data_IF_365410978852
#
_entry.id   IF_365410978852
#
_cell.length_a   1.000
_cell.length_b   1.000
_cell.length_c   1.000
_cell.angle_alpha   90.00
_cell.angle_beta   90.00
_cell.angle_gamma   90.00
#
_symmetry.space_group_name_H-M   'P 1'
#
loop_
_entity.id
_entity.type
_entity.pdbx_description
1 polymer ?
#
# COMPACT_ATOMS: atom_id res chain seq x y z
N UNK A 1 10.32 19.67 -7.73
CA UNK A 1 9.10 18.46 -7.80
C UNK A 1 7.67 19.48 -7.86
N UNK A 2 7.65 20.58 -8.88
CA UNK A 2 6.44 21.47 -8.62
C UNK A 2 5.33 21.20 -9.82
N UNK A 3 5.84 20.65 -10.69
CA UNK A 3 5.13 20.51 -12.11
C UNK A 3 4.94 18.84 -12.40
N UNK A 4 5.56 17.96 -11.84
CA UNK A 4 4.81 16.69 -11.72
C UNK A 4 3.29 16.39 -11.85
N UNK A 5 2.73 15.81 -12.79
CA UNK A 5 1.27 15.62 -13.54
C UNK A 5 1.35 14.14 -13.90
N UNK A 6 0.45 13.36 -13.45
CA UNK A 6 0.07 11.93 -13.50
C UNK A 6 -0.64 12.62 -15.28
N UNK A 7 -0.11 11.77 -16.57
CA UNK A 7 -1.09 11.93 -17.98
C UNK A 7 -1.86 11.09 -18.19
N UNK A 8 -1.97 9.78 -17.04
CA UNK A 8 -3.34 9.31 -17.35
C UNK A 8 -4.30 9.30 -16.21
N UNK A 9 -5.70 9.68 -16.29
CA UNK A 9 -6.67 9.98 -15.77
C UNK A 9 -6.97 8.47 -14.63
N UNK A 10 -6.47 8.25 -14.04
CA UNK A 10 -6.59 7.20 -13.23
C UNK A 10 -6.42 7.09 -11.82
N UNK A 11 -7.64 6.38 -11.08
CA UNK A 11 -7.87 7.11 -9.38
C UNK A 11 -8.05 5.71 -9.08
N UNK A 12 -8.11 5.60 -7.82
CA UNK A 12 -8.39 4.00 -6.83
C UNK A 12 -9.87 3.92 -6.98
N UNK A 13 -10.43 2.63 -6.74
CA UNK A 13 -12.07 2.66 -7.29
C UNK A 13 -12.86 3.14 -5.74
N UNK A 14 -11.76 3.43 -4.59
CA UNK A 14 -11.99 3.60 -3.35
C UNK A 14 -11.84 5.15 -3.00
N UNK A 15 -12.68 5.16 -1.52
CA UNK A 15 -12.81 6.69 -1.12
C UNK A 15 -11.33 7.14 -0.13
N UNK A 16 -10.34 5.77 -0.13
CA UNK A 16 -9.53 6.03 0.54
C UNK A 16 -8.17 6.80 0.15
N UNK A 17 -8.13 7.86 0.96
CA UNK A 17 -6.79 8.46 0.09
C UNK A 17 -5.43 8.39 0.09
N UNK A 18 -4.92 7.50 0.76
CA UNK A 18 -3.94 6.99 1.06
C UNK A 18 -3.81 5.57 1.56
N UNK A 19 -2.95 4.37 0.99
CA UNK A 19 -2.43 3.38 1.88
C UNK A 19 -1.48 3.21 2.79
N UNK A 20 -1.03 4.75 2.95
CA UNK A 20 0.08 4.66 4.01
C UNK A 20 -0.02 3.90 5.75
N UNK A 21 -0.90 3.81 6.17
CA UNK A 21 -1.38 2.95 7.02
C UNK A 21 -1.67 1.76 7.03
N UNK A 22 -2.30 1.30 5.97
CA UNK A 22 -2.24 -0.39 5.69
C UNK A 22 -0.68 -0.73 6.02
N UNK A 23 0.29 0.10 5.10
CA UNK A 23 1.86 0.01 4.94
C UNK A 23 2.39 -0.63 6.21
N UNK A 24 1.98 0.82 6.93
CA UNK A 24 2.59 1.20 8.42
C UNK A 24 2.23 -0.09 9.23
N UNK A 25 0.91 -1.20 9.42
CA UNK A 25 0.56 -2.31 9.97
C UNK A 25 1.06 -3.21 9.55
N UNK A 26 0.92 -3.31 8.46
CA UNK A 26 1.84 -4.47 7.37
C UNK A 26 3.07 -4.56 8.00
N UNK A 27 3.77 -3.77 7.99
CA UNK A 27 5.31 -3.86 8.35
C UNK A 27 4.91 -3.76 9.67
N UNK A 28 4.29 -3.38 10.75
CA UNK A 28 4.24 -3.50 12.23
C UNK A 28 4.40 -5.15 12.53
N UNK A 29 3.09 -5.63 12.03
CA UNK A 29 2.72 -6.86 12.32
C UNK A 29 4.25 -7.65 11.49
N UNK A 30 4.75 -7.39 10.08
CA UNK A 30 5.99 -8.36 10.06
C UNK A 30 7.22 -8.27 10.71
N UNK A 31 7.26 -7.30 11.45
CA UNK A 31 8.75 -6.65 12.36
C UNK A 31 8.28 -7.87 13.55
N UNK A 32 7.39 -7.58 14.33
CA UNK A 32 6.55 -8.41 15.15
C UNK A 32 6.96 -9.88 14.78
N UNK A 33 6.36 -10.26 13.82
CA UNK A 33 6.89 -11.81 13.73
C UNK A 33 8.09 -11.94 13.62
N UNK A 34 8.75 -11.76 12.82
CA UNK A 34 10.30 -11.69 12.58
C UNK A 34 11.06 -11.86 13.64
N UNK A 35 10.83 -10.84 14.77
CA UNK A 35 11.34 -10.87 16.24
C UNK A 35 11.04 -11.86 16.82
N UNK A 36 10.02 -12.82 17.22
CA UNK A 36 9.36 -13.85 17.76
C UNK A 36 10.13 -14.64 17.32
N UNK A 37 10.13 -15.51 16.22
CA UNK A 37 10.90 -16.33 14.90
C UNK A 37 12.37 -16.11 15.41
N UNK A 38 13.04 -15.05 15.44
CA UNK A 38 14.44 -14.30 15.66
C UNK A 38 14.60 -14.97 17.43
N UNK A 39 13.51 -14.72 18.70
CA UNK A 39 14.03 -14.89 19.63
C UNK A 39 13.42 -16.41 19.94
N UNK A 40 13.01 -17.57 18.67
CA UNK A 40 12.97 -18.61 19.14
C UNK A 40 13.44 -19.42 18.45
N UNK A 41 15.11 -19.15 17.85
CA UNK A 41 16.23 -19.67 17.16
C UNK A 41 15.72 -20.34 16.16
N UNK A 42 14.14 -19.81 15.23
CA UNK A 42 13.26 -20.61 14.17
C UNK A 42 13.91 -20.10 12.80
N UNK A 43 14.64 -20.75 11.69
CA UNK A 43 15.59 -20.70 10.78
C UNK A 43 14.50 -20.28 9.76
N UNK A 44 13.16 -20.66 10.06
CA UNK A 44 12.31 -20.25 8.84
C UNK A 44 11.94 -18.89 9.06
N UNK A 45 11.92 -17.69 8.22
CA UNK A 45 11.28 -16.83 8.36
C UNK A 45 10.07 -16.50 7.36
N UNK A 46 9.10 -15.95 7.94
CA UNK A 46 7.94 -15.75 6.83
C UNK A 46 8.09 -14.51 5.67
N UNK A 47 7.76 -15.13 4.50
CA UNK A 47 7.99 -14.00 3.17
C UNK A 47 7.42 -12.59 3.73
N UNK A 48 7.21 -11.52 2.74
CA UNK A 48 6.72 -10.65 2.89
C UNK A 48 5.04 -10.89 2.82
N UNK A 49 4.77 -11.61 1.85
CA UNK A 49 3.29 -11.94 1.41
C UNK A 49 2.42 -12.91 2.36
N UNK A 50 3.28 -13.34 2.87
CA UNK A 50 3.06 -14.44 3.92
C UNK A 50 1.96 -13.66 4.92
N UNK A 51 2.90 -12.78 5.61
CA UNK A 51 2.08 -12.02 6.42
C UNK A 51 0.87 -10.95 5.99
N UNK A 52 1.35 -10.26 4.80
CA UNK A 52 0.21 -8.87 4.03
C UNK A 52 -0.07 -9.24 3.07
N UNK A 53 -1.12 -9.32 2.78
CA UNK A 53 -2.16 -9.46 1.60
C UNK A 53 -2.06 -8.24 0.93
N UNK A 54 -1.75 -7.27 -0.26
CA UNK A 54 -1.62 -6.22 -0.70
C UNK A 54 -2.77 -5.78 -1.62
N UNK A 55 -3.83 -7.17 -1.63
CA UNK A 55 -5.30 -6.87 -2.07
C UNK A 55 -5.95 -7.17 -1.24
N UNK A 56 -5.52 -6.77 0.18
CA UNK A 56 -6.62 -6.40 1.54
C UNK A 56 -6.21 -5.22 1.46
N UNK A 57 -5.93 -4.14 1.03
CA UNK A 57 -5.34 -2.45 1.21
C UNK A 57 -6.67 -1.85 0.61
N UNK A 58 -7.11 -0.96 1.53
CA UNK A 58 -8.13 0.25 1.65
C UNK A 58 -8.38 0.99 -0.32
N UNK A 59 -6.88 0.63 -0.66
CA UNK A 59 -6.67 1.63 -2.44
C UNK A 59 -6.61 0.60 -2.91
N UNK A 60 -7.52 -0.61 -2.87
CA UNK A 60 -7.48 -1.62 -3.94
C UNK A 60 -7.95 -1.35 -4.97
N UNK A 61 -8.41 -1.83 -6.58
CA UNK A 61 -8.67 -1.25 -7.71
C UNK A 61 -8.46 -0.03 -8.24
N UNK A 62 -8.38 0.21 -9.87
CA UNK A 62 -8.22 1.20 -10.24
C UNK A 62 -9.44 1.58 -11.47
N UNK A 63 -9.75 2.66 -11.39
CA UNK A 63 -11.04 3.03 -12.28
C UNK A 63 -10.35 4.66 -13.23
N UNK A 64 -10.57 4.30 -14.51
CA UNK A 64 -10.51 5.39 -15.36
C UNK A 64 -11.26 6.90 -14.92
N UNK A 65 -11.18 7.65 -15.06
CA UNK A 65 -12.38 8.68 -14.78
C UNK A 65 -12.11 10.15 -15.25
N UNK A 66 -13.08 10.32 -16.56
CA UNK A 66 -12.39 10.61 -17.13
C UNK A 66 -12.71 12.52 -16.95
N UNK A 67 -13.76 12.87 -15.53
CA UNK A 67 -13.60 13.61 -14.89
C UNK A 67 -12.68 14.37 -14.03
N UNK A 68 -11.79 13.65 -13.78
CA UNK A 68 -10.26 14.73 -13.08
C UNK A 68 -9.90 15.22 -13.29
N UNK A 69 -9.62 16.38 -12.19
CA UNK A 69 -9.34 17.76 -12.21
C UNK A 69 -7.76 17.79 -12.53
N UNK A 70 -7.69 19.07 -12.82
CA UNK A 70 -6.33 19.25 -12.67
C UNK A 70 -5.08 19.31 -11.59
N UNK A 71 -6.12 19.05 -10.29
CA UNK A 71 -5.57 18.94 -8.63
C UNK A 71 -4.91 18.18 -8.24
N UNK A 72 -6.28 16.76 -8.96
CA UNK A 72 -6.14 15.82 -8.54
C UNK A 72 -4.88 14.61 -9.54
N UNK A 73 -4.85 15.16 -10.47
CA UNK A 73 -3.75 14.63 -11.45
C UNK A 73 -1.88 15.22 -11.14
N UNK A 74 -1.91 16.08 -9.56
CA UNK A 74 -0.91 16.22 -9.09
C UNK A 74 -0.09 15.15 -8.66
N UNK A 75 1.05 14.92 -8.51
CA UNK A 75 1.48 14.10 -7.85
C UNK A 75 2.24 14.08 -6.38
#
# INVERSE_FOLDING_TARGET
MSRSKKKTKIQGITTATSEKENKQDANRKFRRIIKQKIKAEETELPELREVSNVWSFDKDGKRYSPEMTEKELRK
#
